data_IF_219120771199
#
_entry.id   IF_219120771199
#
_cell.length_a   1.000
_cell.length_b   1.000
_cell.length_c   1.000
_cell.angle_alpha   90.00
_cell.angle_beta   90.00
_cell.angle_gamma   90.00
#
_symmetry.space_group_name_H-M   'P 1'
#
loop_
_entity.id
_entity.type
_entity.pdbx_description
1 polymer ?
#
# COMPACT_ATOMS: atom_id res chain seq x y z
N UNK A 1 10.55 2.92 -5.11
CA UNK A 1 9.50 2.46 -5.17
C UNK A 1 9.51 1.16 -5.50
N UNK A 2 10.26 0.51 -5.71
CA UNK A 2 10.39 -1.39 -5.72
C UNK A 2 10.55 -1.73 -4.27
N UNK A 3 11.92 -0.94 -3.72
CA UNK A 3 12.12 -0.98 -2.26
C UNK A 3 10.13 -0.83 -1.34
N UNK A 4 9.69 -0.31 -1.61
CA UNK A 4 8.19 0.45 -0.99
C UNK A 4 7.39 -1.25 -1.04
N UNK A 5 7.47 -1.81 -2.45
CA UNK A 5 6.41 -2.92 -2.43
C UNK A 5 7.14 -4.29 -2.07
N UNK A 6 8.63 -4.07 -1.91
CA UNK A 6 9.25 -5.53 -1.44
C UNK A 6 9.20 -5.24 0.28
N UNK A 7 9.02 -4.48 0.45
CA UNK A 7 9.04 -3.93 2.14
C UNK A 7 7.72 -3.83 2.60
N UNK A 8 6.81 -3.96 1.98
CA UNK A 8 5.08 -3.62 2.19
C UNK A 8 4.15 -4.22 1.31
N UNK A 9 3.94 -5.43 0.81
CA UNK A 9 3.58 -5.93 -0.63
C UNK A 9 2.00 -5.57 -0.60
N UNK A 10 1.34 -5.26 0.31
CA UNK A 10 -0.27 -4.58 0.89
C UNK A 10 -0.40 -3.03 0.85
N UNK A 11 1.00 -2.33 0.43
CA UNK A 11 0.80 -0.63 0.57
C UNK A 11 -0.26 -0.25 -0.18
N UNK A 12 -0.82 0.80 0.28
CA UNK A 12 -1.70 1.61 -0.76
C UNK A 12 -1.10 2.77 -1.42
N UNK A 13 -1.33 2.97 -2.34
CA UNK A 13 -1.02 3.90 -3.58
C UNK A 13 -1.18 5.37 -2.57
N UNK A 14 -1.74 5.66 -1.59
CA UNK A 14 -1.62 6.51 -1.09
C UNK A 14 -0.57 6.77 0.24
N UNK A 15 -0.39 5.44 0.78
CA UNK A 15 0.69 5.68 1.95
C UNK A 15 2.36 5.27 0.90
N UNK A 16 2.26 4.95 -0.32
CA UNK A 16 3.56 4.90 -0.78
C UNK A 16 3.66 6.39 -1.77
N UNK A 17 2.38 6.80 -1.86
CA UNK A 17 2.61 8.75 -2.03
C UNK A 17 3.35 8.96 -1.25
N UNK A 18 2.87 9.22 0.44
CA UNK A 18 3.68 9.18 1.53
C UNK A 18 5.44 9.11 1.69
N UNK A 19 4.99 8.31 1.74
CA UNK A 19 6.80 7.94 1.88
C UNK A 19 7.26 8.20 0.44
N UNK A 20 7.31 8.50 -0.16
CA UNK A 20 7.92 8.58 -1.24
C UNK A 20 8.40 10.40 -1.18
N UNK A 21 7.40 10.98 -0.21
CA UNK A 21 7.43 12.60 -0.12
C UNK A 21 8.20 12.64 1.78
N UNK A 22 7.62 11.57 2.42
CA UNK A 22 8.64 11.57 3.33
C UNK A 22 10.11 11.40 3.09
N UNK A 23 10.58 10.32 2.69
CA UNK A 23 11.80 9.99 2.54
C UNK A 23 12.55 10.67 1.39
N UNK A 24 11.96 10.95 0.23
CA UNK A 24 12.43 11.43 -0.80
C UNK A 24 12.55 13.11 -1.37
N UNK A 25 11.15 14.02 -0.54
CA UNK A 25 11.19 14.98 -0.19
C UNK A 25 9.89 15.24 -1.81
N UNK A 26 9.34 14.05 -2.46
CA UNK A 26 9.03 14.87 -4.08
C UNK A 26 7.51 14.08 -3.74
N UNK A 27 6.90 14.76 -3.75
CA UNK A 27 5.68 14.57 -4.16
C UNK A 27 4.76 14.11 -5.86
N UNK A 28 4.63 12.83 -5.91
CA UNK A 28 4.45 12.03 -7.00
C UNK A 28 2.85 11.99 -7.05
N UNK A 29 2.46 11.98 -8.33
CA UNK A 29 0.68 11.95 -8.11
C UNK A 29 0.35 10.15 -8.01
N UNK A 30 -0.21 10.11 -7.53
CA UNK A 30 -1.16 8.21 -7.05
C UNK A 30 -1.30 7.57 -9.47
N UNK A 31 -1.63 8.89 -9.80
CA UNK A 31 -1.54 8.08 -11.25
C UNK A 31 0.20 7.78 -11.49
N UNK A 32 0.75 8.33 -11.40
CA UNK A 32 2.28 8.11 -12.35
C UNK A 32 2.77 7.17 -10.91
N UNK A 33 2.26 6.73 -10.03
CA UNK A 33 2.90 5.66 -9.11
C UNK A 33 2.20 4.29 -9.57
N UNK A 34 1.37 3.91 -9.50
CA UNK A 34 0.34 3.69 -10.37
C UNK A 34 0.73 3.22 -12.26
N UNK A 35 1.22 3.63 -12.51
CA UNK A 35 1.67 3.93 -13.99
C UNK A 35 2.69 3.39 -13.99
N UNK A 36 3.97 3.61 -12.88
CA UNK A 36 5.36 3.39 -13.09
C UNK A 36 5.31 1.95 -12.05
N UNK A 37 4.36 1.28 -11.72
CA UNK A 37 4.11 0.07 -10.73
C UNK A 37 3.91 -0.97 -11.59
N UNK A 38 2.84 -0.77 -13.07
CA UNK A 38 2.37 -1.52 -13.93
C UNK A 38 3.24 -1.60 -14.55
N UNK A 39 4.00 -0.28 -15.15
CA UNK A 39 5.42 -0.79 -16.24
C UNK A 39 6.23 -1.50 -15.82
N UNK A 40 6.73 -1.84 -14.55
CA UNK A 40 7.49 -2.51 -13.73
C UNK A 40 6.85 -3.76 -13.49
N UNK A 41 6.16 -4.52 -13.90
CA UNK A 41 5.16 -5.33 -13.82
C UNK A 41 4.49 -6.28 -12.92
N UNK A 42 4.43 -5.26 -11.98
CA UNK A 42 3.39 -5.41 -10.46
C UNK A 42 2.21 -4.74 -11.02
N UNK A 43 1.43 -5.90 -10.80
CA UNK A 43 -0.02 -6.46 -10.81
C UNK A 43 -0.62 -6.17 -9.04
N UNK A 44 -1.68 -4.96 -8.97
CA UNK A 44 -2.16 -4.95 -7.34
C UNK A 44 -3.52 -5.92 -8.00
N UNK A 45 -3.89 -7.25 -7.27
CA UNK A 45 -4.65 -7.73 -7.27
C UNK A 45 -5.84 -6.51 -6.10
N UNK A 46 -7.30 -6.44 -6.62
CA UNK A 46 -8.27 -6.37 -5.46
C UNK A 46 -8.33 -7.38 -5.10
N UNK A 47 -8.21 -6.91 -3.56
CA UNK A 47 -8.34 -7.78 -2.43
C UNK A 47 -9.70 -7.28 -1.98
N UNK A 48 -10.62 -8.63 -1.48
CA UNK A 48 -11.78 -8.48 -1.05
C UNK A 48 -12.32 -7.30 0.43
N UNK A 49 -13.25 -7.27 0.42
CA UNK A 49 -13.86 -6.04 1.37
C UNK A 49 -12.77 -5.65 2.71
N UNK A 50 -12.13 -6.84 3.82
CA UNK A 50 -11.22 -6.48 4.93
C UNK A 50 -10.43 -5.29 4.16
N UNK A 51 -9.80 -5.72 2.84
CA UNK A 51 -8.62 -4.54 2.29
C UNK A 51 -9.18 -3.11 2.10
N UNK A 52 -10.26 -3.08 2.36
CA UNK A 52 -10.96 -1.87 1.99
C UNK A 52 -10.46 -0.75 3.32
N UNK A 53 -10.30 -1.23 4.28
CA UNK A 53 -9.88 -0.20 5.65
C UNK A 53 -8.69 0.65 4.70
N UNK A 54 -9.35 1.77 5.00
CA UNK A 54 -8.16 2.87 4.46
C UNK A 54 -7.46 3.74 6.15
N UNK A 55 -7.76 3.13 7.49
CA UNK A 55 -7.34 3.44 8.32
C UNK A 55 -6.63 2.39 8.73
N UNK A 56 -5.65 2.76 9.17
CA UNK A 56 -4.01 1.97 9.96
C UNK A 56 -5.08 1.13 11.26
N UNK A 57 -5.64 2.09 11.81
CA UNK A 57 -5.84 1.50 12.89
C UNK A 57 -6.76 0.27 12.98
N UNK A 58 -8.18 0.87 11.92
CA UNK A 58 -8.91 0.02 11.67
C UNK A 58 -8.47 -1.48 11.00
N UNK A 59 -7.49 -1.50 10.25
CA UNK A 59 -6.13 -2.48 9.54
C UNK A 59 -5.33 -3.43 10.81
N UNK A 60 -5.47 -2.11 11.41
CA UNK A 60 -4.70 -2.90 13.13
C UNK A 60 -5.43 -3.54 13.68
N UNK A 61 -6.55 -3.46 14.30
CA UNK A 61 -7.46 -3.85 14.50
C UNK A 61 -8.08 -5.22 14.05
N UNK A 62 -8.52 -5.26 12.71
CA UNK A 62 -8.48 -6.71 11.44
C UNK A 62 -7.10 -7.50 11.76
N UNK A 63 -5.97 -7.07 11.71
CA UNK A 63 -4.79 -8.28 11.97
C UNK A 63 -4.80 -8.45 12.93
N UNK A 64 -5.19 -8.08 14.12
CA UNK A 64 -5.23 -8.28 15.69
C UNK A 64 -6.32 -9.80 15.21
N UNK A 65 -8.02 -9.41 15.10
CA UNK A 65 -8.74 -10.19 15.17
C UNK A 65 -8.64 -11.36 13.92
N UNK A 66 -8.31 -11.66 12.88
CA UNK A 66 -7.67 -12.51 12.18
C UNK A 66 -6.61 -13.33 12.77
N UNK A 67 -5.43 -12.46 13.26
CA UNK A 67 -4.18 -13.54 14.07
C UNK A 67 -4.78 -14.17 15.28
N UNK A 68 -5.78 -13.80 16.19
CA UNK A 68 -6.20 -14.55 16.95
C UNK A 68 -7.31 -15.79 16.83
N UNK A 69 -7.38 -16.05 15.33
CA UNK A 69 -8.29 -16.99 15.04
C UNK A 69 -7.76 -17.95 14.15
N UNK A 70 -5.69 -18.20 13.97
CA UNK A 70 -4.74 -19.06 13.50
C UNK A 70 -3.85 -19.67 14.52
#
# INVERSE_FOLDING_TARGET
>A
LEACIEQQPDILLTEMQDQLQEICGIEVSIATISRTICRRGFTCKKVTRPAVERDEDDRAAFKMLVGEHF
#
